data_IF_546830603979
#
_entry.id   IF_546830603979
#
_cell.length_a   1.000
_cell.length_b   1.000
_cell.length_c   1.000
_cell.angle_alpha   90.00
_cell.angle_beta   90.00
_cell.angle_gamma   90.00
#
_symmetry.space_group_name_H-M   'P 1'
#
loop_
_entity.id
_entity.type
_entity.pdbx_description
1 polymer ?
#
# COMPACT_ATOMS: atom_id res chain seq x y z
N UNK A 1 -24.62 -7.71 -30.13
CA UNK A 1 -24.47 -7.67 -28.19
C UNK A 1 -23.21 -8.93 -28.35
N UNK A 2 -22.35 -8.70 -27.97
CA UNK A 2 -20.95 -9.39 -28.03
C UNK A 2 -21.16 -10.38 -26.63
N UNK A 3 -21.19 -11.72 -27.17
CA UNK A 3 -20.62 -12.92 -26.19
C UNK A 3 -19.86 -13.38 -25.20
N UNK A 4 -19.81 -13.12 -24.31
CA UNK A 4 -18.47 -13.16 -23.52
C UNK A 4 -18.08 -14.81 -23.23
N UNK A 5 -17.45 -15.04 -23.96
CA UNK A 5 -16.34 -16.66 -24.05
C UNK A 5 -15.68 -16.65 -22.50
N UNK A 6 -16.03 -18.09 -22.05
CA UNK A 6 -14.75 -18.21 -20.85
C UNK A 6 -14.10 -19.32 -21.47
N UNK A 7 -12.42 -18.93 -21.31
CA UNK A 7 -11.59 -20.08 -21.94
C UNK A 7 -10.98 -20.86 -21.12
N UNK A 8 -10.76 -21.94 -21.13
CA UNK A 8 -10.01 -22.86 -20.01
C UNK A 8 -8.31 -22.56 -20.25
N UNK A 9 -7.72 -21.99 -19.66
CA UNK A 9 -6.69 -21.47 -20.24
C UNK A 9 -5.30 -22.94 -20.23
N UNK A 10 -5.73 -24.10 -19.71
CA UNK A 10 -4.80 -25.77 -19.74
C UNK A 10 -5.58 -26.15 -20.81
N UNK A 11 -6.64 -26.64 -21.79
CA UNK A 11 -6.91 -27.07 -22.71
C UNK A 11 -7.98 -26.40 -23.85
N UNK A 12 -7.96 -24.99 -23.88
CA UNK A 12 -8.62 -23.96 -24.43
C UNK A 12 -9.82 -23.91 -24.95
N UNK A 13 -10.56 -25.35 -24.18
CA UNK A 13 -12.01 -25.04 -24.23
C UNK A 13 -12.78 -23.94 -24.04
N UNK A 14 -13.92 -23.45 -24.71
CA UNK A 14 -14.98 -22.28 -24.49
C UNK A 14 -15.84 -22.45 -24.05
N UNK A 15 -16.49 -21.98 -23.37
CA UNK A 15 -17.67 -22.12 -22.07
C UNK A 15 -18.36 -20.99 -22.30
N UNK A 16 -19.58 -20.82 -22.05
CA UNK A 16 -20.70 -19.80 -22.42
C UNK A 16 -20.71 -19.27 -20.35
N UNK A 17 -20.74 -19.69 -19.84
CA UNK A 17 -20.64 -19.04 -18.00
C UNK A 17 -19.64 -19.40 -17.29
N UNK A 18 -18.79 -18.66 -16.47
CA UNK A 18 -18.13 -18.93 -15.51
C UNK A 18 -18.17 -20.33 -14.54
N UNK A 19 -19.00 -20.72 -14.54
CA UNK A 19 -19.85 -21.58 -13.24
C UNK A 19 -18.99 -23.11 -14.21
N UNK A 20 -19.56 -22.84 -15.68
CA UNK A 20 -18.80 -24.50 -16.28
C UNK A 20 -18.11 -24.55 -16.61
N UNK A 21 -16.92 -23.33 -16.52
CA UNK A 21 -15.45 -22.87 -16.67
C UNK A 21 -15.22 -23.83 -15.31
N UNK A 22 -15.24 -23.31 -14.84
CA UNK A 22 -14.88 -23.72 -12.97
C UNK A 22 -15.14 -25.35 -12.60
N UNK A 23 -16.15 -25.74 -13.14
CA UNK A 23 -16.51 -27.06 -13.02
C UNK A 23 -15.89 -27.97 -13.59
N UNK A 24 -15.94 -27.73 -15.07
CA UNK A 24 -14.82 -28.35 -15.62
C UNK A 24 -13.47 -28.09 -15.64
N UNK A 25 -12.87 -27.21 -14.74
CA UNK A 25 -11.41 -27.27 -14.20
C UNK A 25 -10.99 -27.94 -13.32
N UNK A 26 -12.60 -28.06 -12.17
CA UNK A 26 -12.52 -28.80 -11.09
C UNK A 26 -12.74 -30.46 -11.35
N UNK A 27 -13.39 -30.89 -12.54
CA UNK A 27 -13.41 -32.27 -13.14
C UNK A 27 -12.02 -32.83 -13.80
N UNK A 28 -11.51 -31.97 -15.28
CA UNK A 28 -10.48 -32.18 -15.64
C UNK A 28 -9.28 -32.08 -15.33
N UNK A 29 -8.94 -30.83 -14.73
CA UNK A 29 -7.73 -30.37 -14.61
C UNK A 29 -7.81 -30.43 -12.93
N UNK A 30 -7.66 -31.13 -11.89
CA UNK A 30 -7.96 -31.26 -10.60
C UNK A 30 -6.88 -30.82 -9.75
N UNK A 31 -5.34 -30.26 -10.35
CA UNK A 31 -4.04 -30.49 -9.69
C UNK A 31 -3.78 -28.69 -10.17
N UNK A 32 -4.06 -28.22 -10.91
CA UNK A 32 -4.65 -26.99 -11.52
C UNK A 32 -5.81 -25.95 -11.20
N UNK A 33 -6.87 -26.80 -10.68
CA UNK A 33 -8.18 -25.94 -9.51
C UNK A 33 -7.38 -25.92 -7.89
N UNK A 34 -6.55 -27.48 -7.79
CA UNK A 34 -5.98 -26.53 -6.83
C UNK A 34 -4.99 -25.45 -6.76
N UNK A 35 -4.21 -25.70 -6.97
CA UNK A 35 -3.53 -24.31 -6.97
C UNK A 35 -3.90 -22.97 -7.18
N UNK A 36 -4.94 -22.84 -8.51
CA UNK A 36 -6.10 -21.61 -8.42
C UNK A 36 -6.79 -21.55 -6.57
N UNK A 37 -7.43 -22.47 -6.23
CA UNK A 37 -7.96 -22.41 -4.89
C UNK A 37 -7.11 -21.70 -3.85
N UNK A 38 -6.02 -22.20 -3.92
CA UNK A 38 -4.71 -22.15 -2.76
C UNK A 38 -4.50 -20.45 -3.50
N UNK A 39 -3.93 -19.94 -4.36
CA UNK A 39 -3.89 -19.01 -4.57
C UNK A 39 -4.85 -17.77 -4.85
N UNK A 40 -6.03 -18.02 -4.60
CA UNK A 40 -7.04 -17.08 -4.58
C UNK A 40 -7.27 -17.28 -2.87
N UNK A 41 -7.45 -18.03 -2.37
CA UNK A 41 -6.97 -17.82 -0.53
C UNK A 41 -5.85 -17.16 -0.51
N UNK A 42 -4.64 -17.07 -0.57
CA UNK A 42 -3.74 -16.45 -0.44
C UNK A 42 -4.17 -14.65 -0.88
N UNK A 43 -4.52 -14.42 -1.81
CA UNK A 43 -4.61 -13.14 -2.56
C UNK A 43 -6.36 -12.46 -1.27
N UNK A 44 -7.13 -13.27 -0.58
CA UNK A 44 -8.09 -12.89 0.19
C UNK A 44 -7.47 -12.43 1.26
N UNK A 45 -6.83 -13.31 1.63
CA UNK A 45 -5.87 -13.03 3.15
C UNK A 45 -4.99 -11.45 2.88
N UNK A 46 -4.45 -11.47 1.89
CA UNK A 46 -3.59 -9.96 1.79
C UNK A 46 -4.64 -9.09 1.78
N UNK A 47 -5.44 -8.86 1.08
CA UNK A 47 -6.52 -8.05 0.62
C UNK A 47 -7.24 -7.37 2.29
N UNK A 48 -7.50 -8.56 2.82
CA UNK A 48 -8.24 -8.36 4.99
C UNK A 48 -6.79 -7.85 5.39
N UNK A 49 -5.77 -8.24 5.83
CA UNK A 49 -4.39 -7.81 5.93
C UNK A 49 -4.36 -6.11 5.85
N UNK A 50 -4.46 -5.84 4.70
CA UNK A 50 -4.54 -4.52 4.01
C UNK A 50 -5.71 -3.64 4.61
N UNK A 51 -6.69 -4.41 4.68
CA UNK A 51 -8.02 -3.37 5.32
C UNK A 51 -7.84 -3.15 6.49
N UNK A 52 -7.19 -4.08 7.56
CA UNK A 52 -6.65 -4.09 8.52
C UNK A 52 -5.35 -3.06 8.89
N UNK A 53 -4.76 -3.03 8.09
CA UNK A 53 -4.08 -1.73 8.09
C UNK A 53 -4.06 -0.41 7.73
N UNK A 54 -4.66 -0.47 6.73
CA UNK A 54 -6.15 1.10 6.23
C UNK A 54 -6.84 1.59 7.76
N UNK A 55 -7.23 0.38 8.46
CA UNK A 55 -7.92 0.90 9.50
C UNK A 55 -7.10 1.41 9.95
N UNK A 56 -6.08 1.00 10.89
CA UNK A 56 -5.56 1.30 11.96
C UNK A 56 -4.99 2.41 11.67
N UNK A 57 -4.21 3.13 10.50
CA UNK A 57 -4.05 4.06 10.09
C UNK A 57 -4.34 5.26 10.05
N UNK A 58 -5.91 5.05 9.46
CA UNK A 58 -7.38 6.41 10.24
C UNK A 58 -7.58 6.40 11.59
N UNK A 59 -7.23 5.35 12.00
CA UNK A 59 -7.46 5.56 13.69
C UNK A 59 -6.23 6.44 14.36
N UNK A 60 -5.02 5.97 13.91
CA UNK A 60 -4.33 7.17 14.01
C UNK A 60 -3.58 8.40 13.89
N UNK A 61 -4.48 8.21 12.53
CA UNK A 61 -4.44 9.59 12.09
C UNK A 61 -6.12 10.69 13.00
N UNK A 62 -7.08 10.04 13.27
CA UNK A 62 -8.17 10.92 13.79
C UNK A 62 -7.64 10.86 15.47
N UNK A 63 -6.47 9.87 16.22
CA UNK A 63 -6.15 10.33 17.37
C UNK A 63 -5.00 11.55 17.55
N UNK A 64 -4.36 11.74 16.19
CA UNK A 64 -3.49 12.95 15.86
C UNK A 64 -3.80 14.06 15.86
N UNK A 65 -5.44 13.93 15.25
CA UNK A 65 -6.50 15.16 14.77
C UNK A 65 -7.19 16.16 16.10
N UNK A 66 -7.04 14.87 17.34
CA UNK A 66 -7.49 15.17 18.29
C UNK A 66 -6.56 15.58 19.87
N UNK A 67 -5.11 15.58 18.87
CA UNK A 67 -4.24 15.70 20.19
C UNK A 67 -3.91 16.97 19.90
N UNK A 68 -4.17 17.60 18.66
CA UNK A 68 -3.69 18.77 17.95
C UNK A 68 -4.46 19.93 18.56
N UNK A 69 -5.91 19.54 18.78
CA UNK A 69 -7.16 20.65 19.02
C UNK A 69 -7.11 21.10 20.65
N UNK A 70 -6.63 20.18 21.60
CA UNK A 70 -6.09 20.26 23.09
C UNK A 70 -4.92 21.25 23.41
N UNK A 71 -4.02 21.20 22.29
CA UNK A 71 -2.88 22.18 22.28
C UNK A 71 -3.56 23.38 22.03
N UNK A 72 -4.79 23.63 21.50
CA UNK A 72 -5.27 25.18 21.13
C UNK A 72 -5.97 25.69 22.16
N UNK A 73 -6.72 25.20 23.14
CA UNK A 73 -7.40 25.31 24.36
C UNK A 73 -6.84 26.27 25.29
N UNK A 74 -5.46 25.72 25.76
CA UNK A 74 -4.84 26.05 26.87
C UNK A 74 -3.56 27.22 26.79
N UNK A 75 -4.39 27.95 25.14
CA UNK A 75 -3.43 29.64 24.86
C UNK A 75 -3.71 30.44 25.49
N UNK A 76 -4.61 30.57 26.74
CA UNK A 76 -4.65 31.43 27.42
C UNK A 76 -3.64 32.06 28.22
N UNK A 77 -3.16 33.61 28.13
CA UNK A 77 -2.50 34.61 28.68
C UNK A 77 -1.34 34.08 29.30
N UNK A 78 -0.47 33.85 27.91
CA UNK A 78 1.02 34.37 28.40
C UNK A 78 1.62 35.90 28.17
N UNK A 79 1.74 36.34 29.75
CA UNK A 79 1.96 37.54 30.10
C UNK A 79 3.43 37.91 29.86
N UNK A 80 2.94 39.18 28.85
CA UNK A 80 3.46 40.31 28.46
C UNK A 80 4.95 40.57 29.50
N UNK A 81 6.64 39.93 28.98
CA UNK A 81 7.76 40.11 29.51
C UNK A 81 8.46 41.09 28.83
N UNK A 82 8.39 42.21 29.02
CA UNK A 82 8.89 43.80 28.39
C UNK A 82 10.07 42.99 28.41
N UNK A 83 10.48 43.64 26.77
CA UNK A 83 11.75 43.91 25.91
C UNK A 83 13.00 44.06 26.91
N UNK A 84 13.87 43.14 26.30
CA UNK A 84 15.40 43.17 26.30
C UNK A 84 16.55 43.18 25.05
N UNK A 85 16.24 43.82 24.24
CA UNK A 85 17.15 43.98 23.34
C UNK A 85 18.78 42.99 23.43
N UNK A 86 18.71 42.58 22.40
CA UNK A 86 20.43 41.89 22.14
C UNK A 86 20.10 41.70 20.63
N UNK A 87 20.77 42.36 20.11
CA UNK A 87 20.98 42.94 18.31
C UNK A 87 22.39 42.01 18.08
N UNK A 88 22.35 40.74 17.36
CA UNK A 88 23.39 40.73 16.38
C UNK A 88 23.75 39.30 15.43
N UNK A 89 23.37 39.82 14.45
CA UNK A 89 24.13 39.48 13.47
C UNK A 89 24.60 37.75 12.94
N UNK A 90 24.03 36.90 12.40
CA UNK A 90 24.54 36.01 11.52
C UNK A 90 24.39 35.36 10.66
N UNK A 91 24.52 36.28 9.01
CA UNK A 91 24.10 35.57 7.99
C UNK A 91 25.98 34.12 7.78
N UNK A 92 25.43 33.25 7.51
CA UNK A 92 26.49 32.57 6.57
C UNK A 92 25.99 31.00 6.04
N UNK A 93 26.02 31.58 4.49
CA UNK A 93 26.22 30.69 3.31
C UNK A 93 26.23 29.31 3.49
N UNK A 94 25.75 28.85 2.37
CA UNK A 94 25.99 28.05 1.48
C UNK A 94 26.43 26.61 1.37
N UNK A 95 26.08 25.71 1.20
CA UNK A 95 26.28 25.10 -0.06
C UNK A 95 27.39 23.68 0.47
N UNK A 96 26.84 22.30 0.78
CA UNK A 96 27.54 21.41 0.39
C UNK A 96 26.70 20.37 0.19
N UNK A 97 26.30 18.92 -0.64
CA UNK A 97 26.77 18.41 -1.93
C UNK A 97 25.27 18.05 -2.32
N UNK A 98 25.00 18.09 -3.30
CA UNK A 98 24.40 16.47 -3.99
C UNK A 98 24.63 16.01 -5.23
N UNK A 99 25.23 15.07 -4.58
CA UNK A 99 25.77 14.12 -5.18
C UNK A 99 25.83 12.79 -4.40
N UNK A 100 26.20 11.79 -5.81
CA UNK A 100 26.57 10.46 -5.36
C UNK A 100 25.32 9.46 -4.48
N UNK A 101 24.56 8.68 -4.79
CA UNK A 101 24.72 7.38 -4.95
C UNK A 101 23.74 6.86 -5.79
N UNK A 102 24.48 7.00 -7.23
CA UNK A 102 23.18 5.79 -8.04
C UNK A 102 24.28 4.51 -8.36
N UNK A 103 23.21 3.38 -8.29
CA UNK A 103 24.11 2.11 -8.71
C UNK A 103 24.19 1.21 -7.93
N UNK A 104 23.66 -0.04 -7.60
CA UNK A 104 23.68 -1.57 -8.40
C UNK A 104 22.73 -2.03 -6.96
N UNK A 105 21.77 -2.46 -7.56
CA UNK A 105 22.20 -4.15 -8.30
C UNK A 105 20.84 -4.67 -9.09
N UNK A 106 21.19 -4.74 -10.35
CA UNK A 106 20.55 -5.42 -11.44
C UNK A 106 20.46 -7.24 -11.07
N UNK A 107 19.75 -8.14 -11.43
CA UNK A 107 19.73 -9.28 -11.85
C UNK A 107 20.49 -10.55 -10.80
N UNK A 108 19.81 -11.28 -10.20
CA UNK A 108 19.93 -12.46 -10.14
C UNK A 108 18.78 -13.54 -10.70
N UNK A 109 18.78 -14.15 -12.25
CA UNK A 109 17.96 -14.98 -12.41
C UNK A 109 19.03 -16.22 -12.79
N UNK A 110 18.61 -17.17 -12.46
CA UNK A 110 19.18 -18.64 -12.47
C UNK A 110 17.82 -20.10 -12.14
N UNK A 111 17.28 -19.96 -13.11
CA UNK A 111 17.41 -20.82 -13.84
C UNK A 111 18.81 -22.22 -13.85
N UNK A 112 18.82 -23.00 -12.98
CA UNK A 112 18.88 -24.31 -13.77
C UNK A 112 18.17 -25.24 -13.13
#
# INVERSE_FOLDING_TARGET
MFHIHYNCLQCGKLFRTKNSLDKHISCYHVNFYKTIRKEKRKRNRVEYIQEQIDKKEKEKEKEKEKEKEKENEDGGETEFIEEGEINTSNNFINSYGLEDIIHHNKDNRKVF
#
